data_IF_628183485282
#
_entry.id   IF_628183485282
#
_cell.length_a   1.000
_cell.length_b   1.000
_cell.length_c   1.000
_cell.angle_alpha   90.00
_cell.angle_beta   90.00
_cell.angle_gamma   90.00
#
_symmetry.space_group_name_H-M   'P 1'
#
loop_
_entity.id
_entity.type
_entity.pdbx_description
1 polymer ?
#
# COMPACT_ATOMS: atom_id res chain seq x y z
N UNK A 1 -16.43 2.60 -9.28
CA UNK A 1 -15.92 1.78 -10.04
C UNK A 1 -14.74 1.19 -8.85
N UNK A 2 -14.56 0.59 -8.62
CA UNK A 2 -13.90 -0.38 -7.13
C UNK A 2 -13.20 0.06 -6.97
N UNK A 3 -12.34 1.54 -6.01
CA UNK A 3 -11.19 1.44 -5.05
C UNK A 3 -10.84 0.67 -4.35
N UNK A 4 -11.29 -0.73 -4.15
CA UNK A 4 -11.09 -2.05 -3.60
C UNK A 4 -11.78 -1.58 -2.12
N UNK A 5 -12.87 -0.90 -2.05
CA UNK A 5 -13.70 -0.44 -0.78
C UNK A 5 -14.80 -1.45 -1.09
N UNK A 6 -15.11 -1.74 0.15
CA UNK A 6 -15.87 -3.19 0.70
C UNK A 6 -17.16 -2.31 1.42
N UNK A 7 -17.77 -1.28 1.96
CA UNK A 7 -18.46 -0.90 2.97
C UNK A 7 -18.10 0.56 2.79
N UNK A 8 -19.29 1.64 2.83
CA UNK A 8 -18.95 2.91 3.31
C UNK A 8 -20.21 3.03 4.46
N UNK A 9 -19.57 4.31 5.00
CA UNK A 9 -20.17 4.65 6.58
C UNK A 9 -19.69 6.16 6.55
N UNK A 10 -20.83 7.21 6.00
CA UNK A 10 -20.91 8.57 5.53
C UNK A 10 -19.64 8.71 4.87
N UNK A 11 -18.23 9.60 5.63
CA UNK A 11 -17.12 9.53 5.06
C UNK A 11 -16.08 8.66 5.13
N UNK A 12 -16.51 7.50 5.72
CA UNK A 12 -15.52 6.75 6.18
C UNK A 12 -15.90 5.56 5.04
N UNK A 13 -14.77 4.76 4.05
CA UNK A 13 -14.44 3.76 3.37
C UNK A 13 -13.65 2.73 4.12
N UNK A 14 -14.67 1.95 4.56
CA UNK A 14 -13.94 0.34 4.94
C UNK A 14 -13.01 -0.22 3.22
N UNK A 15 -11.62 -0.54 3.21
CA UNK A 15 -10.84 -1.50 2.60
C UNK A 15 -9.97 -2.34 3.19
N UNK A 16 -8.95 -2.42 2.32
CA UNK A 16 -7.68 -3.47 2.60
C UNK A 16 -6.44 -2.75 2.62
N UNK A 17 -6.47 -1.69 1.99
CA UNK A 17 -5.39 -0.47 1.65
C UNK A 17 -5.32 0.53 1.44
N UNK A 18 -5.15 1.52 2.19
CA UNK A 18 -4.69 3.40 2.22
C UNK A 18 -3.59 3.18 1.53
N UNK A 19 -3.26 4.38 0.40
CA UNK A 19 -2.07 4.67 -0.50
C UNK A 19 -1.76 6.00 -0.20
N UNK A 20 -2.01 6.67 0.39
CA UNK A 20 -2.41 8.26 1.18
C UNK A 20 -0.80 8.51 2.65
N UNK A 21 -1.72 8.87 3.81
CA UNK A 21 -1.12 8.35 4.97
C UNK A 21 -2.27 7.52 5.92
N UNK A 22 -1.25 6.69 6.73
CA UNK A 22 -2.14 5.81 7.70
C UNK A 22 -1.72 5.92 8.63
N UNK A 23 -3.20 6.00 9.51
CA UNK A 23 -2.51 6.08 10.99
C UNK A 23 -3.15 4.62 12.37
N UNK A 24 -2.76 4.36 13.26
CA UNK A 24 -3.09 3.23 13.61
C UNK A 24 -2.73 3.24 15.00
N UNK A 25 -3.26 3.26 16.25
CA UNK A 25 -3.25 2.66 17.47
C UNK A 25 -1.92 2.02 17.64
N UNK A 26 -1.37 2.93 18.40
CA UNK A 26 0.48 2.01 18.40
C UNK A 26 0.18 0.64 19.29
N UNK A 27 -0.38 0.05 19.85
CA UNK A 27 -0.50 -1.02 20.65
C UNK A 27 -1.30 -2.34 19.07
N UNK A 28 -1.80 -1.82 18.62
CA UNK A 28 -1.96 -2.23 17.13
C UNK A 28 -0.75 -2.39 16.46
N UNK A 29 -0.48 -1.12 16.25
CA UNK A 29 1.08 -1.29 14.86
C UNK A 29 1.75 -2.22 14.92
N UNK A 30 2.20 -1.91 16.83
CA UNK A 30 3.32 -2.65 17.85
C UNK A 30 3.61 -4.54 16.99
N UNK A 31 3.21 -5.03 16.43
CA UNK A 31 2.73 -6.34 16.04
C UNK A 31 3.16 -6.24 14.65
N UNK A 32 3.10 -5.03 13.87
CA UNK A 32 3.03 -5.15 12.48
C UNK A 32 3.96 -4.31 12.04
N UNK A 33 5.10 -4.37 11.65
CA UNK A 33 5.35 -3.00 11.40
C UNK A 33 5.99 -3.13 9.68
N UNK A 34 6.13 -1.99 9.05
CA UNK A 34 7.04 -2.17 7.91
C UNK A 34 8.15 -3.08 7.07
N UNK A 35 8.21 -3.73 6.64
CA UNK A 35 9.48 -4.68 5.71
C UNK A 35 10.58 -3.93 5.50
N UNK A 36 11.56 -3.70 6.55
CA UNK A 36 12.68 -2.77 6.31
C UNK A 36 13.63 -2.69 4.85
N UNK A 37 13.28 -3.74 4.02
CA UNK A 37 14.36 -3.90 3.02
C UNK A 37 12.85 -3.36 1.65
N UNK A 38 11.88 -2.86 1.65
CA UNK A 38 11.21 -2.76 0.59
C UNK A 38 10.51 -1.47 1.78
N UNK A 39 10.26 -0.65 2.41
CA UNK A 39 9.53 0.34 3.40
C UNK A 39 9.25 1.86 2.39
N UNK A 40 8.88 2.45 2.75
CA UNK A 40 8.13 3.50 1.86
C UNK A 40 7.52 3.04 0.20
N UNK A 41 8.63 2.12 -0.47
CA UNK A 41 7.80 1.67 -2.10
C UNK A 41 7.05 1.17 -2.03
N UNK A 42 6.75 0.23 -1.52
CA UNK A 42 5.28 -1.15 -1.43
C UNK A 42 4.41 -1.07 -0.65
N UNK A 43 3.42 0.19 -0.40
CA UNK A 43 2.55 0.47 -0.01
C UNK A 43 1.70 -0.91 0.23
N UNK A 44 1.43 -1.44 -0.66
CA UNK A 44 0.38 -3.09 -1.09
C UNK A 44 1.01 -4.33 -0.30
N UNK A 45 2.25 -4.63 0.08
CA UNK A 45 2.80 -5.32 0.80
C UNK A 45 2.62 -5.24 2.57
N UNK A 46 2.90 -3.95 3.01
CA UNK A 46 2.29 -3.77 4.34
C UNK A 46 0.52 -4.00 4.63
N UNK A 47 -0.13 -3.81 3.42
CA UNK A 47 -1.37 -3.87 4.08
C UNK A 47 -1.85 -5.41 3.51
N UNK A 48 -1.06 -5.92 2.85
CA UNK A 48 -1.22 -7.82 2.80
C UNK A 48 -0.76 -7.91 3.76
N UNK A 49 -0.28 -8.27 4.77
CA UNK A 49 0.30 -8.34 6.10
C UNK A 49 -0.86 -8.10 6.74
N UNK A 50 -0.94 -6.73 6.61
CA UNK A 50 -2.32 -6.12 7.69
C UNK A 50 -3.62 -6.92 7.29
N UNK A 51 -3.74 -7.26 6.54
CA UNK A 51 -4.90 -8.41 6.01
C UNK A 51 -5.05 -10.06 6.95
N UNK A 52 -3.81 -9.88 6.15
CA UNK A 52 -3.35 -11.61 7.22
C UNK A 52 -3.39 -11.55 8.63
N UNK A 53 -2.45 -10.43 8.94
CA UNK A 53 -3.00 -10.01 10.32
C UNK A 53 -4.75 -9.26 11.11
N UNK A 54 -5.34 -9.89 10.35
CA UNK A 54 -7.34 -9.15 10.78
C UNK A 54 -7.32 -7.81 10.87
N UNK A 55 -5.99 -7.22 10.86
CA UNK A 55 -6.38 -5.84 11.10
C UNK A 55 -7.59 -5.11 9.65
N UNK A 56 -8.27 -3.99 10.48
CA UNK A 56 -9.35 -3.41 9.69
C UNK A 56 -8.80 -2.30 9.64
N UNK A 57 -9.32 -1.97 8.26
CA UNK A 57 -8.66 -0.95 7.69
C UNK A 57 -9.65 0.09 6.95
N UNK A 58 -9.61 1.17 6.72
CA UNK A 58 -10.46 2.20 6.19
C UNK A 58 -9.64 3.46 6.19
N UNK A 59 -10.44 4.58 4.98
CA UNK A 59 -9.89 5.62 4.70
C UNK A 59 -11.61 6.40 5.21
N UNK A 60 -10.66 7.51 5.34
CA UNK A 60 -11.42 8.89 5.48
C UNK A 60 -11.31 9.26 4.12
N UNK A 61 -12.84 9.77 3.71
CA UNK A 61 -12.56 10.49 2.50
C UNK A 61 -12.95 12.03 2.26
N UNK A 62 -13.12 12.16 3.24
CA UNK A 62 -13.28 13.86 3.28
C UNK A 62 -11.84 14.72 3.88
N UNK A 63 -11.17 13.82 4.08
CA UNK A 63 -9.56 14.79 4.30
C UNK A 63 -8.50 13.24 3.12
N UNK A 64 -7.29 14.22 3.30
CA UNK A 64 -6.43 13.86 2.68
C UNK A 64 -5.16 14.55 2.68
N UNK A 65 -3.80 13.69 3.08
CA UNK A 65 -2.53 14.80 2.35
C UNK A 65 -2.00 14.75 1.18
N UNK A 66 -1.73 16.24 1.05
CA UNK A 66 -1.63 17.14 -0.54
C UNK A 66 0.23 16.74 -0.47
N UNK A 67 0.61 15.61 -1.30
CA UNK A 67 1.83 15.40 -1.56
C UNK A 67 2.49 16.61 -3.10
N UNK A 68 3.13 17.07 -2.51
CA UNK A 68 4.00 17.54 -4.10
C UNK A 68 4.87 16.92 -4.32
N UNK A 69 4.56 16.77 -5.82
CA UNK A 69 5.04 15.98 -6.83
C UNK A 69 6.08 16.17 -7.17
N UNK A 70 7.44 15.32 -7.13
CA UNK A 70 8.41 15.61 -7.29
C UNK A 70 9.00 14.56 -8.56
N UNK A 71 8.74 15.36 -9.93
CA UNK A 71 9.35 15.09 -11.29
C UNK A 71 10.33 15.34 -11.37
N UNK A 72 11.69 14.37 -11.01
CA UNK A 72 13.04 14.42 -11.61
C UNK A 72 13.40 13.39 -12.25
N UNK A 73 14.31 13.25 -13.57
CA UNK A 73 14.32 11.94 -13.75
C UNK A 73 16.03 11.15 -13.01
N UNK A 74 16.36 11.89 -12.00
CA UNK A 74 17.52 11.33 -11.47
C UNK A 74 16.29 10.76 -10.15
N UNK A 75 15.18 10.90 -9.66
CA UNK A 75 14.06 10.19 -8.84
C UNK A 75 13.98 8.83 -9.36
N UNK A 76 13.02 9.26 -10.54
CA UNK A 76 12.75 7.80 -11.52
C UNK A 76 13.75 6.47 -10.92
N UNK A 77 14.95 6.91 -11.46
CA UNK A 77 16.21 6.09 -11.16
C UNK A 77 16.62 5.59 -9.61
N UNK A 78 16.67 6.63 -8.68
CA UNK A 78 16.76 6.41 -7.52
C UNK A 78 15.63 5.60 -6.77
N UNK A 79 14.45 5.52 -6.92
CA UNK A 79 12.76 4.66 -6.81
C UNK A 79 13.04 3.34 -6.43
N UNK A 80 13.97 2.85 -7.89
CA UNK A 80 14.00 1.47 -7.97
C UNK A 80 12.53 0.51 -7.95
N UNK A 81 11.53 1.08 -8.30
CA UNK A 81 10.28 0.97 -8.10
C UNK A 81 9.94 -0.71 -8.90
N UNK A 82 10.26 -1.26 -9.98
CA UNK A 82 10.90 -2.25 -10.27
C UNK A 82 11.14 -4.04 -9.58
N UNK A 83 12.13 -3.36 -9.01
CA UNK A 83 12.95 -4.39 -8.03
C UNK A 83 12.29 -4.47 -6.89
N UNK A 84 11.69 -3.74 -5.72
CA UNK A 84 11.23 -3.36 -4.95
C UNK A 84 9.86 -4.32 -5.21
N UNK A 85 9.16 -3.89 -5.98
CA UNK A 85 7.72 -4.62 -6.50
C UNK A 85 8.02 -6.19 -6.52
N UNK A 86 9.00 -6.44 -7.12
CA UNK A 86 8.93 -8.25 -7.94
C UNK A 86 9.93 -8.81 -6.49
N UNK A 87 10.63 -8.30 -5.60
CA UNK A 87 10.80 -8.36 -4.29
C UNK A 87 9.96 -8.56 -3.04
N UNK A 88 8.85 -7.88 -3.40
CA UNK A 88 7.72 -8.09 -2.02
C UNK A 88 6.46 -9.08 -2.78
N UNK A 89 6.55 -8.93 -3.77
CA UNK A 89 6.03 -11.11 -4.98
C UNK A 89 6.49 -11.62 -4.04
N UNK A 90 8.03 -11.79 -4.25
CA UNK A 90 9.07 -13.18 -4.24
C UNK A 90 8.92 -12.91 -2.61
N UNK A 91 8.71 -12.27 -1.83
CA UNK A 91 8.74 -12.91 -0.44
C UNK A 91 7.18 -13.62 0.34
N UNK A 92 5.89 -13.19 -0.45
CA UNK A 92 4.76 -13.59 -0.75
C UNK A 92 4.72 -14.90 -1.48
N UNK A 93 5.39 -15.73 -2.23
CA UNK A 93 5.31 -16.59 -2.86
C UNK A 93 4.23 -16.42 -4.32
N UNK A 94 4.00 -14.98 -4.41
CA UNK A 94 3.68 -14.62 -5.92
C UNK A 94 4.36 -14.75 -6.95
N UNK A 95 3.31 -15.28 -8.18
CA UNK A 95 4.28 -15.13 -9.54
C UNK A 95 4.57 -13.68 -10.24
N UNK A 96 2.81 -13.01 -9.88
CA UNK A 96 2.67 -11.95 -10.30
C UNK A 96 1.67 -10.68 -9.74
N UNK A 97 1.41 -9.44 -10.17
CA UNK A 97 0.64 -8.96 -9.58
C UNK A 97 -0.24 -8.26 -10.59
N UNK A 98 -1.29 -7.66 -10.45
CA UNK A 98 -2.35 -6.62 -11.25
C UNK A 98 -2.62 -5.16 -11.11
N UNK A 99 -2.04 -4.58 -11.28
CA UNK A 99 -2.67 -3.04 -10.41
C UNK A 99 -3.61 -2.68 -10.98
N UNK A 100 -5.14 -2.30 -10.37
CA UNK A 100 -6.14 -1.57 -10.64
C UNK A 100 -5.50 -0.77 -12.05
N UNK A 101 -6.77 -0.94 -13.57
CA UNK A 101 -5.98 0.22 -14.60
C UNK A 101 -4.79 0.30 -15.08
N UNK A 102 -4.10 -0.97 -14.63
CA UNK A 102 -2.25 -0.88 -14.99
C UNK A 102 -1.89 -2.30 -15.74
N UNK A 103 -0.76 -2.42 -15.90
CA UNK A 103 0.52 -3.53 -16.08
C UNK A 103 0.16 -4.41 -15.50
N UNK A 104 0.63 -5.44 -15.40
CA UNK A 104 1.04 -6.69 -14.50
C UNK A 104 2.44 -6.68 -14.41
N UNK A 105 2.36 -6.67 -13.15
CA UNK A 105 4.48 -6.94 -12.55
C UNK A 105 4.68 -8.16 -11.86
N UNK A 106 5.54 -8.64 -12.79
CA UNK A 106 6.38 -10.17 -12.01
C UNK A 106 6.98 -10.35 -10.89
N UNK A 107 6.90 -11.37 -10.26
CA UNK A 107 8.11 -11.74 -9.43
C UNK A 107 9.44 -11.80 -10.20
#
# INVERSE_FOLDING_TARGET
MHRGEIKRNGYVAWCHMSSNAFLARTATIRNLRWDEEIKTFEHWEFFYRAKLAELKVAVAGDCFIRHAHVASKDYRDLRKRSQYRSMGLRKHGFHSMRYPGGGVVRA
#
